data_IF_899666941277
#
_entry.id   IF_899666941277
#
_cell.length_a   1.000
_cell.length_b   1.000
_cell.length_c   1.000
_cell.angle_alpha   90.00
_cell.angle_beta   90.00
_cell.angle_gamma   90.00
#
_symmetry.space_group_name_H-M   'P 1'
#
loop_
_entity.id
_entity.type
_entity.pdbx_description
1 polymer ?
#
# COMPACT_ATOMS: atom_id res chain seq x y z
N UNK A 1 3.50 1.91 18.75
CA UNK A 1 3.41 -0.05 18.16
C UNK A 1 2.40 1.01 17.02
N UNK A 2 2.88 0.12 15.83
CA UNK A 2 2.72 0.45 14.51
C UNK A 2 1.41 0.33 14.28
N UNK A 3 0.40 1.13 13.49
CA UNK A 3 -0.66 0.81 12.91
C UNK A 3 -1.42 -0.21 12.39
N UNK A 4 -2.40 -1.21 12.56
CA UNK A 4 -2.44 -2.51 11.89
C UNK A 4 -3.67 -1.96 10.86
N UNK A 5 -3.38 -2.40 9.56
CA UNK A 5 -3.88 -1.47 7.84
C UNK A 5 -3.88 -3.08 7.01
N UNK A 6 -5.36 -3.00 7.11
CA UNK A 6 -5.83 -3.79 5.60
C UNK A 6 -5.83 -2.83 4.36
N UNK A 7 -5.19 -2.47 3.41
CA UNK A 7 -5.19 -1.79 2.53
C UNK A 7 -5.95 -2.67 1.24
N UNK A 8 -6.63 -2.14 0.17
CA UNK A 8 -7.53 -3.04 -1.11
C UNK A 8 -7.11 -2.15 -2.17
N UNK A 9 -6.34 -2.65 -2.83
CA UNK A 9 -5.74 -1.90 -3.99
C UNK A 9 -6.99 -2.41 -5.24
N UNK A 10 -7.96 -1.55 -5.38
CA UNK A 10 -8.55 -2.04 -6.35
C UNK A 10 -7.98 -2.22 -8.42
N UNK A 11 -6.94 -1.58 -8.14
CA UNK A 11 -6.43 -1.31 -9.49
C UNK A 11 -6.87 -0.57 -10.37
N UNK A 12 -7.18 -1.06 -11.85
CA UNK A 12 -7.90 -0.98 -12.61
C UNK A 12 -9.05 -1.78 -13.26
N UNK A 13 -10.05 -1.77 -11.65
CA UNK A 13 -11.06 -2.31 -11.56
C UNK A 13 -11.94 -1.64 -11.25
N UNK A 14 -13.44 -1.75 -11.20
CA UNK A 14 -14.68 -1.39 -10.53
C UNK A 14 -15.42 -0.28 -11.07
N UNK A 15 -16.65 -0.39 -11.89
CA UNK A 15 -17.44 0.63 -11.96
C UNK A 15 -18.34 1.03 -10.74
N UNK A 16 -19.56 1.75 -10.85
CA UNK A 16 -20.67 2.53 -10.08
C UNK A 16 -21.25 1.56 -9.80
N UNK A 17 -21.77 0.29 -10.08
CA UNK A 17 -22.16 -0.84 -9.69
C UNK A 17 -21.55 -1.50 -8.29
N UNK A 18 -20.26 -1.46 -8.41
CA UNK A 18 -18.93 -2.05 -7.39
C UNK A 18 -19.40 -1.19 -6.09
N UNK A 19 -19.68 0.03 -6.13
CA UNK A 19 -19.63 0.47 -4.69
C UNK A 19 -20.54 0.40 -3.55
N UNK A 20 -21.28 -1.26 -3.88
CA UNK A 20 -22.20 -1.96 -2.97
C UNK A 20 -20.71 -2.67 -2.18
N UNK A 21 -19.83 -3.17 -2.74
CA UNK A 21 -18.55 -3.82 -2.15
C UNK A 21 -18.10 -3.01 -1.01
N UNK A 22 -17.82 -1.64 -1.52
CA UNK A 22 -17.08 -0.24 -0.58
C UNK A 22 -18.39 -0.12 0.46
N UNK A 23 -19.40 -0.26 0.50
CA UNK A 23 -20.40 -0.22 1.53
C UNK A 23 -20.33 -1.22 2.63
N UNK A 24 -20.41 -2.91 2.01
CA UNK A 24 -20.47 -4.17 2.53
C UNK A 24 -18.58 -4.10 2.97
N UNK A 25 -18.21 -3.99 2.64
CA UNK A 25 -16.91 -3.41 3.06
C UNK A 25 -16.42 -2.27 4.47
N UNK A 26 -17.08 -1.13 4.26
CA UNK A 26 -17.44 -0.63 5.29
C UNK A 26 -17.91 -1.04 6.51
N UNK A 27 -18.99 -1.16 6.37
CA UNK A 27 -19.81 -1.97 7.61
C UNK A 27 -19.05 -3.12 8.61
N UNK A 28 -18.67 -4.22 7.89
CA UNK A 28 -17.93 -5.07 8.48
C UNK A 28 -16.25 -5.11 8.52
N UNK A 29 -16.27 -4.10 8.72
CA UNK A 29 -14.95 -3.39 8.93
C UNK A 29 -14.42 -4.24 10.52
N UNK A 30 -13.66 -4.60 10.76
CA UNK A 30 -13.19 -4.86 11.81
C UNK A 30 -12.33 -3.65 13.01
N UNK A 31 -12.91 -3.62 14.21
CA UNK A 31 -12.40 -2.99 14.93
C UNK A 31 -10.86 -3.05 15.53
N UNK A 32 -10.03 -2.33 15.33
CA UNK A 32 -8.95 -2.07 16.23
C UNK A 32 -7.95 -2.74 14.39
N UNK A 33 -8.57 -2.11 13.60
CA UNK A 33 -7.87 -3.17 12.09
C UNK A 33 -7.80 -1.04 11.25
N UNK A 34 -7.06 -0.86 10.73
CA UNK A 34 -7.42 0.19 10.16
C UNK A 34 -7.95 -0.56 8.29
N UNK A 35 -8.80 -0.26 7.80
CA UNK A 35 -9.73 -0.45 6.83
C UNK A 35 -9.09 0.75 5.54
N UNK A 36 -8.37 0.59 4.72
CA UNK A 36 -7.97 1.69 3.58
C UNK A 36 -8.94 0.95 2.26
N UNK A 37 -9.36 1.33 1.48
CA UNK A 37 -9.80 1.19 -0.29
C UNK A 37 -9.25 1.95 -0.98
N UNK A 38 -8.72 1.56 -2.12
CA UNK A 38 -7.72 1.98 -3.23
C UNK A 38 -8.84 1.87 -4.61
N UNK A 39 -10.24 2.17 -4.62
CA UNK A 39 -10.71 2.35 -6.31
C UNK A 39 -9.79 3.27 -7.10
N UNK A 40 -10.33 2.80 -8.31
CA UNK A 40 -10.10 4.32 -9.29
C UNK A 40 -10.34 5.53 -9.14
N UNK A 41 -9.64 6.16 -9.42
CA UNK A 41 -10.24 7.66 -9.17
C UNK A 41 -11.49 8.01 -9.76
N UNK A 42 -11.87 7.84 -10.86
CA UNK A 42 -13.52 8.29 -10.74
C UNK A 42 -14.72 7.70 -10.44
N UNK A 43 -14.10 6.53 -9.30
CA UNK A 43 -14.75 6.17 -8.37
C UNK A 43 -15.22 7.08 -6.68
N UNK A 44 -13.91 7.63 -6.51
CA UNK A 44 -13.35 8.19 -4.94
C UNK A 44 -14.51 9.31 -4.67
N UNK A 45 -14.80 10.13 -5.13
CA UNK A 45 -16.05 10.85 -5.43
C UNK A 45 -17.21 10.73 -4.85
N UNK A 46 -17.44 9.07 -5.15
CA UNK A 46 -18.77 8.50 -5.35
C UNK A 46 -18.53 7.44 -4.28
N UNK A 47 -17.29 7.22 -3.54
CA UNK A 47 -17.37 6.60 -2.51
C UNK A 47 -16.99 7.05 -1.34
N UNK A 48 -16.69 8.56 -1.26
CA UNK A 48 -16.54 9.17 -0.11
C UNK A 48 -17.83 8.89 0.83
N UNK A 49 -18.81 9.31 0.31
CA UNK A 49 -20.12 9.28 1.54
C UNK A 49 -19.96 7.53 2.46
N UNK A 50 -19.38 7.13 2.13
CA UNK A 50 -18.93 5.70 2.96
C UNK A 50 -17.93 5.49 3.81
N UNK A 51 -18.75 5.28 5.22
CA UNK A 51 -17.51 5.42 6.29
C UNK A 51 -16.28 4.59 5.99
N UNK A 52 -15.30 5.07 5.33
CA UNK A 52 -14.11 3.48 5.11
C UNK A 52 -12.82 4.94 4.64
N UNK A 53 -11.87 4.34 5.29
CA UNK A 53 -10.70 5.54 4.23
C UNK A 53 -10.57 5.27 3.36
N UNK A 54 -10.02 6.23 1.98
CA UNK A 54 -10.15 5.94 0.91
C UNK A 54 -8.69 6.12 0.24
N UNK A 55 -8.16 5.55 -0.30
CA UNK A 55 -7.15 5.67 -1.26
C UNK A 55 -7.12 6.51 -2.21
N UNK A 56 -5.86 7.02 -2.88
CA UNK A 56 -5.53 6.96 -4.52
C UNK A 56 -4.84 6.09 -4.89
N UNK A 57 -4.66 5.45 -6.41
CA UNK A 57 -3.84 4.42 -6.85
C UNK A 57 -2.68 5.55 -6.89
N UNK A 58 -2.41 6.75 -7.14
CA UNK A 58 -1.72 7.63 -8.01
C UNK A 58 -1.53 8.86 -7.46
N UNK A 59 -0.60 9.49 -7.79
CA UNK A 59 -0.69 11.26 -7.76
C UNK A 59 0.55 11.75 -8.60
N UNK A 60 0.08 12.93 -9.63
CA UNK A 60 1.33 13.65 -9.85
C UNK A 60 2.28 14.54 -9.08
N UNK A 61 3.39 14.55 -8.93
CA UNK A 61 4.40 15.21 -8.11
C UNK A 61 4.24 17.21 -8.13
N UNK A 62 2.91 17.50 -9.56
CA UNK A 62 2.74 19.08 -9.31
C UNK A 62 1.28 18.80 -8.71
N UNK A 63 1.19 20.03 -8.01
CA UNK A 63 -0.25 20.22 -7.29
C UNK A 63 -1.23 20.68 -8.13
N UNK A 64 -0.65 21.32 -9.54
CA UNK A 64 -1.36 21.98 -10.76
C UNK A 64 -0.71 22.17 -11.84
N UNK A 65 -1.20 22.15 -13.56
CA UNK A 65 -0.08 22.45 -14.76
C UNK A 65 -0.54 21.88 -16.09
N UNK A 66 0.54 21.80 -16.82
CA UNK A 66 -0.36 21.45 -18.02
C UNK A 66 0.41 20.01 -18.41
N UNK A 67 -0.50 19.15 -17.32
CA UNK A 67 -0.63 17.21 -16.86
C UNK A 67 -1.82 16.48 -17.75
N UNK A 68 -2.01 16.80 -18.76
CA UNK A 68 -3.36 16.44 -19.78
C UNK A 68 -3.47 14.89 -19.11
N UNK A 69 -5.09 14.34 -18.30
CA UNK A 69 -4.91 12.78 -17.76
C UNK A 69 -4.29 13.11 -16.22
N UNK A 70 -3.14 13.51 -15.56
CA UNK A 70 -2.46 13.31 -14.65
C UNK A 70 -3.99 14.18 -13.72
N UNK A 71 -3.71 13.04 -12.28
CA UNK A 71 -4.22 13.75 -11.41
C UNK A 71 -3.55 14.64 -10.05
N UNK A 72 -3.31 15.62 -9.38
CA UNK A 72 -2.77 15.95 -8.68
C UNK A 72 -3.05 15.48 -6.69
N UNK A 73 -2.28 15.40 -5.93
CA UNK A 73 -2.45 15.05 -4.78
C UNK A 73 -3.71 16.19 -4.16
N UNK A 74 -3.82 17.35 -3.91
CA UNK A 74 -4.92 18.11 -4.24
C UNK A 74 -6.27 17.65 -4.93
N UNK A 75 -6.07 17.16 -6.05
CA UNK A 75 -7.43 17.02 -6.80
C UNK A 75 -8.42 15.68 -5.99
N UNK A 76 -7.21 14.93 -5.40
CA UNK A 76 -7.68 13.48 -4.69
C UNK A 76 -7.90 13.27 -3.77
N UNK A 77 -7.38 14.33 -2.75
CA UNK A 77 -7.62 14.96 -1.50
C UNK A 77 -9.53 15.88 -1.74
N UNK A 78 -9.28 16.66 -2.27
CA UNK A 78 -10.92 16.90 -2.95
C UNK A 78 -12.20 16.07 -3.13
N UNK A 79 -11.43 15.35 -3.88
CA UNK A 79 -12.19 14.36 -4.03
C UNK A 79 -12.82 12.60 -3.16
N UNK A 80 -12.24 12.67 -1.87
CA UNK A 80 -12.36 12.21 -0.64
C UNK A 80 -11.55 11.25 -0.51
N UNK A 81 -10.09 10.99 -1.19
CA UNK A 81 -9.12 10.30 -0.50
C UNK A 81 -7.96 10.81 0.85
N UNK A 82 -8.15 10.08 1.60
CA UNK A 82 -6.89 10.64 2.92
C UNK A 82 -5.96 10.00 3.01
N UNK A 83 -5.94 8.89 1.65
CA UNK A 83 -4.35 8.04 1.57
C UNK A 83 -4.24 8.48 -0.04
N UNK A 84 -2.81 7.66 -0.60
CA UNK A 84 -2.50 7.66 -1.93
C UNK A 84 -1.49 6.35 -2.17
N UNK A 85 -1.60 5.32 -3.25
CA UNK A 85 -0.58 3.81 -3.03
C UNK A 85 0.24 4.62 -4.05
N UNK A 86 1.75 4.89 -3.76
CA UNK A 86 2.93 5.32 -4.54
C UNK A 86 3.90 4.51 -4.93
N UNK A 87 4.06 4.28 -5.81
CA UNK A 87 5.36 3.94 -6.65
C UNK A 87 5.53 2.06 -6.63
N UNK A 88 4.10 1.79 -6.68
CA UNK A 88 3.76 0.41 -7.05
C UNK A 88 3.98 -0.48 -7.88
N UNK A 89 4.77 -1.14 -8.15
CA UNK A 89 5.25 -2.33 -8.90
C UNK A 89 4.80 -2.37 -10.35
N UNK A 90 3.73 -2.21 -10.65
CA UNK A 90 2.71 -2.36 -12.05
C UNK A 90 3.55 -0.71 -12.77
N UNK A 91 3.37 0.16 -11.65
CA UNK A 91 3.70 1.41 -12.31
C UNK A 91 5.02 1.93 -12.46
N UNK A 92 5.95 1.25 -11.09
CA UNK A 92 7.63 0.91 -11.93
C UNK A 92 7.56 0.27 -13.10
N UNK A 93 7.02 -1.08 -13.28
CA UNK A 93 7.48 -1.87 -14.80
C UNK A 93 6.91 -0.81 -15.63
N UNK A 94 5.37 -0.41 -15.72
CA UNK A 94 4.00 -0.03 -16.69
C UNK A 94 4.68 1.47 -17.28
N UNK A 95 5.13 2.24 -16.27
CA UNK A 95 5.23 3.65 -16.39
C UNK A 95 6.89 4.14 -16.51
N UNK A 96 7.85 3.38 -16.16
CA UNK A 96 9.57 3.56 -15.87
C UNK A 96 9.34 4.80 -14.74
N UNK A 97 8.58 4.51 -13.77
CA UNK A 97 8.52 5.56 -12.31
C UNK A 97 9.74 5.20 -11.48
N UNK A 98 10.87 6.00 -11.37
CA UNK A 98 12.29 6.12 -10.42
C UNK A 98 12.04 6.47 -8.97
N UNK A 99 12.75 5.83 -8.25
CA UNK A 99 12.64 6.17 -6.63
C UNK A 99 12.35 8.05 -6.70
N UNK A 100 13.25 8.48 -7.65
CA UNK A 100 13.20 10.20 -7.52
C UNK A 100 11.86 10.64 -8.03
N UNK A 101 10.69 9.57 -8.88
CA UNK A 101 10.02 10.03 -9.44
C UNK A 101 8.92 9.81 -7.95
N UNK A 102 9.02 8.82 -7.36
CA UNK A 102 8.16 8.49 -5.86
C UNK A 102 8.47 9.57 -5.44
N UNK A 103 9.13 9.25 -4.78
CA UNK A 103 9.83 10.42 -3.34
C UNK A 103 9.09 12.20 -3.80
N UNK A 104 9.91 12.50 -4.83
CA UNK A 104 8.83 13.55 -5.56
C UNK A 104 7.02 13.39 -5.21
N UNK A 105 6.79 12.67 -5.32
CA UNK A 105 5.24 12.57 -5.05
C UNK A 105 4.73 11.87 -3.87
N UNK A 106 5.55 11.44 -2.95
CA UNK A 106 5.58 11.08 -1.35
C UNK A 106 5.20 12.95 -0.89
N UNK A 107 6.01 13.33 -1.15
CA UNK A 107 6.43 15.04 -0.68
C UNK A 107 4.82 15.60 -0.87
N UNK A 108 4.43 15.36 -2.64
CA UNK A 108 3.49 16.03 -2.51
C UNK A 108 1.97 15.24 -2.14
N UNK A 109 2.08 14.20 -2.03
CA UNK A 109 0.84 13.67 -1.08
C UNK A 109 0.79 14.21 0.23
N UNK A 110 2.16 14.26 1.20
CA UNK A 110 1.83 14.64 2.37
C UNK A 110 2.02 16.39 2.67
N UNK A 111 2.41 16.88 1.78
CA UNK A 111 2.00 18.46 1.64
C UNK A 111 0.80 18.57 1.42
N UNK A 112 0.00 17.54 0.53
CA UNK A 112 -1.53 17.93 0.37
C UNK A 112 -2.58 16.96 1.47
N UNK A 113 -2.10 16.71 2.64
CA UNK A 113 -2.35 15.97 4.03
C UNK A 113 -2.91 14.33 3.89
N UNK A 114 -2.14 13.58 2.83
CA UNK A 114 -2.45 12.04 2.03
C UNK A 114 -1.64 11.28 2.63
N UNK A 115 -2.11 10.14 3.45
CA UNK A 115 -1.22 9.41 3.86
C UNK A 115 -0.87 8.57 2.65
N UNK A 116 0.78 8.48 2.61
CA UNK A 116 1.82 7.80 1.80
C UNK A 116 1.97 6.58 1.85
N UNK A 117 1.30 5.60 1.23
CA UNK A 117 1.45 4.29 1.21
C UNK A 117 2.40 3.67 0.27
N UNK A 118 3.87 3.73 0.29
CA UNK A 118 5.01 3.51 -0.52
C UNK A 118 5.42 2.05 -0.73
N UNK A 119 5.49 1.44 -2.27
CA UNK A 119 5.86 0.45 -2.07
C UNK A 119 7.28 0.76 -2.83
N UNK A 120 7.52 -1.12 -2.31
CA UNK A 120 8.98 -1.03 -2.62
C UNK A 120 8.93 -2.92 -2.65
N UNK A 121 10.17 -2.90 -3.95
CA UNK A 121 10.01 -4.67 -3.93
C UNK A 121 10.65 -4.99 -5.18
N UNK A 122 11.52 -6.14 -5.45
CA UNK A 122 12.67 -7.22 -5.80
C UNK A 122 11.69 -8.25 -6.96
N UNK A 123 11.96 -8.04 -8.35
CA UNK A 123 12.12 -8.79 -9.03
C UNK A 123 12.19 -10.09 -8.85
N UNK A 124 12.02 -11.60 -9.90
CA UNK A 124 12.23 -12.64 -9.33
C UNK A 124 13.73 -12.58 -9.63
N UNK A 125 14.33 -12.19 -10.49
CA UNK A 125 16.01 -12.19 -11.30
C UNK A 125 16.66 -11.73 -10.35
N UNK A 126 16.55 -10.65 -9.17
CA UNK A 126 16.86 -9.88 -8.53
C UNK A 126 16.89 -10.70 -6.84
N UNK A 127 15.94 -11.43 -6.95
CA UNK A 127 15.75 -12.33 -5.46
C UNK A 127 16.53 -13.27 -5.86
N UNK A 128 17.11 -14.50 -7.32
CA UNK A 128 17.27 -15.46 -7.72
C UNK A 128 19.12 -14.95 -7.32
N UNK A 129 19.17 -13.90 -7.45
CA UNK A 129 20.55 -13.20 -7.71
C UNK A 129 21.09 -12.95 -6.18
N UNK A 130 20.19 -13.20 -5.63
CA UNK A 130 20.90 -12.85 -3.69
C UNK A 130 20.46 -10.86 -3.50
N UNK A 131 19.91 -10.05 -4.64
CA UNK A 131 19.97 -8.79 -4.37
C UNK A 131 18.79 -8.46 -3.54
N UNK A 132 17.46 -9.09 -3.14
CA UNK A 132 16.62 -8.83 -2.40
C UNK A 132 16.71 -7.77 -1.55
N UNK A 133 17.00 -7.88 -0.50
CA UNK A 133 17.62 -7.18 0.41
C UNK A 133 18.23 -5.62 -0.06
N UNK A 134 19.10 -5.56 -0.84
CA UNK A 134 19.72 -4.56 -1.20
C UNK A 134 18.93 -3.78 -1.94
N UNK A 135 18.29 -4.52 -3.30
CA UNK A 135 16.95 -3.67 -3.98
C UNK A 135 16.11 -3.34 -3.10
N UNK A 136 15.10 -3.77 -2.25
CA UNK A 136 13.78 -3.05 -1.40
C UNK A 136 14.53 -2.06 -0.08
N UNK A 137 15.82 -2.72 0.05
CA UNK A 137 16.21 -0.93 0.74
C UNK A 137 16.63 0.03 -0.08
N UNK A 138 17.15 0.42 -0.86
CA UNK A 138 17.80 1.10 -2.29
C UNK A 138 16.80 1.74 -2.44
N UNK A 139 15.03 1.37 -2.83
CA UNK A 139 13.96 1.78 -3.45
C UNK A 139 13.32 2.25 -2.02
N UNK A 140 13.83 2.01 -0.92
CA UNK A 140 13.05 2.55 0.45
C UNK A 140 14.09 3.75 0.55
N UNK A 141 15.30 3.89 0.59
CA UNK A 141 16.29 4.56 0.72
C UNK A 141 15.90 6.04 -0.42
N UNK A 142 15.65 5.78 -1.37
CA UNK A 142 15.51 6.51 -2.90
C UNK A 142 14.07 7.13 -2.40
N UNK A 143 13.04 6.27 -2.41
CA UNK A 143 11.89 6.85 -2.59
C UNK A 143 11.04 7.97 -1.34
N UNK A 144 11.77 7.62 -0.10
CA UNK A 144 11.48 8.04 1.02
C UNK A 144 12.04 9.42 1.27
N UNK A 145 11.07 10.62 1.37
CA UNK A 145 11.60 11.79 2.07
C UNK A 145 12.57 11.86 3.13
N UNK A 146 13.24 12.69 3.87
CA UNK A 146 13.80 12.14 5.10
C UNK A 146 13.15 12.83 6.40
N UNK A 147 11.58 13.18 6.42
CA UNK A 147 11.62 13.88 7.10
C UNK A 147 9.90 12.62 7.42
N UNK A 148 10.09 11.63 6.65
CA UNK A 148 8.66 10.62 6.80
C UNK A 148 8.21 10.56 8.70
N UNK A 149 7.42 10.54 8.70
CA UNK A 149 6.60 10.27 10.19
C UNK A 149 5.47 9.04 9.77
N UNK A 150 5.33 7.72 11.23
CA UNK A 150 4.44 6.88 10.98
C UNK A 150 2.74 7.45 11.12
N UNK A 151 2.99 8.84 10.31
CA UNK A 151 1.37 9.51 10.72
C UNK A 151 1.10 9.66 9.36
N UNK A 152 2.27 9.86 8.35
CA UNK A 152 2.27 10.18 6.96
C UNK A 152 2.64 9.14 6.04
N UNK A 153 3.37 8.18 6.81
CA UNK A 153 3.81 7.30 6.14
C UNK A 153 3.66 5.65 6.49
N UNK A 154 3.15 4.92 5.14
CA UNK A 154 3.22 3.54 5.48
C UNK A 154 4.32 2.60 4.08
N UNK A 155 4.80 1.73 4.72
CA UNK A 155 5.45 1.03 3.61
C UNK A 155 4.87 -0.01 3.24
N UNK A 156 5.00 -0.49 1.77
CA UNK A 156 4.40 -2.01 1.45
C UNK A 156 5.28 -2.75 0.87
N UNK A 157 5.71 -3.80 1.03
CA UNK A 157 6.41 -5.04 0.59
C UNK A 157 5.87 -5.45 -0.72
N UNK A 158 5.76 -5.76 -1.68
CA UNK A 158 6.05 -6.36 -3.36
C UNK A 158 6.33 -7.18 -3.57
N UNK A 159 6.83 -8.20 -3.19
CA UNK A 159 7.43 -9.32 -4.08
C UNK A 159 7.01 -9.66 -5.38
N UNK A 160 7.70 -8.86 -5.99
CA UNK A 160 6.57 -8.78 -7.27
C UNK A 160 6.80 -9.89 -8.23
N UNK A 161 7.59 -11.08 -7.93
CA UNK A 161 7.30 -12.32 -8.38
C UNK A 161 6.22 -12.61 -7.53
N UNK A 162 5.35 -12.40 -6.65
CA UNK A 162 4.40 -13.16 -5.97
C UNK A 162 3.23 -12.44 -6.16
N UNK A 163 3.21 -10.89 -7.37
CA UNK A 163 1.94 -10.48 -7.51
C UNK A 163 1.34 -11.07 -8.77
N UNK A 164 -0.13 -11.65 -8.82
CA UNK A 164 -0.68 -12.13 -10.03
C UNK A 164 -0.36 -13.31 -10.10
N UNK A 165 0.88 -13.91 -9.81
CA UNK A 165 1.34 -15.16 -10.49
C UNK A 165 1.00 -16.24 -9.81
N UNK A 166 -0.31 -16.45 -8.85
CA UNK A 166 -0.23 -17.55 -7.95
C UNK A 166 0.87 -18.17 -7.39
N UNK A 167 1.80 -17.54 -7.07
CA UNK A 167 2.94 -17.71 -6.59
C UNK A 167 2.82 -17.26 -4.83
N UNK A 168 2.91 -17.69 -3.65
CA UNK A 168 3.08 -16.89 -2.54
C UNK A 168 4.71 -16.86 -2.10
N UNK A 169 5.51 -15.66 -1.04
CA UNK A 169 6.55 -15.93 -0.61
C UNK A 169 6.13 -16.71 0.69
N UNK A 170 7.42 -17.21 1.36
CA UNK A 170 7.32 -18.32 2.07
C UNK A 170 7.45 -17.08 3.42
N UNK A 171 6.80 -17.44 4.95
CA UNK A 171 7.00 -16.82 6.11
C UNK A 171 8.61 -16.48 6.15
N UNK A 172 9.50 -17.07 5.75
CA UNK A 172 11.04 -17.22 6.22
C UNK A 172 11.14 -15.52 5.66
N UNK A 173 10.80 -15.61 4.26
CA UNK A 173 11.25 -14.89 2.73
C UNK A 173 10.61 -13.28 3.43
N UNK A 174 9.52 -13.32 3.63
CA UNK A 174 8.51 -12.31 4.09
C UNK A 174 8.98 -11.83 5.54
N UNK A 175 9.60 -12.36 6.35
CA UNK A 175 10.33 -11.77 7.27
C UNK A 175 11.61 -11.26 7.52
N UNK A 176 12.02 -12.22 6.46
CA UNK A 176 13.61 -11.88 6.39
C UNK A 176 13.52 -10.02 5.57
N UNK A 177 12.78 -9.80 4.56
CA UNK A 177 12.36 -8.72 4.31
C UNK A 177 11.96 -7.78 4.90
N UNK A 178 10.76 -7.79 5.80
CA UNK A 178 10.19 -6.83 7.03
C UNK A 178 11.21 -7.08 7.75
N UNK A 179 11.63 -7.43 8.21
CA UNK A 179 12.94 -7.28 9.36
C UNK A 179 14.03 -6.30 8.82
N UNK A 180 14.32 -6.27 7.72
CA UNK A 180 15.86 -5.58 6.78
C UNK A 180 15.08 -4.30 6.32
N UNK A 181 13.63 -4.14 6.22
CA UNK A 181 12.88 -2.92 6.14
C UNK A 181 12.56 -2.16 7.70
N UNK A 182 12.11 -3.36 8.39
CA UNK A 182 11.76 -2.29 9.82
C UNK A 182 13.37 -2.10 9.98
N UNK A 183 14.77 -2.62 10.65
CA UNK A 183 15.80 -2.03 10.52
C UNK A 183 16.27 -0.24 10.00
N UNK A 184 16.07 -0.50 8.58
CA UNK A 184 16.22 0.73 7.65
C UNK A 184 15.56 1.77 8.51
N UNK A 185 14.20 1.67 8.22
CA UNK A 185 13.56 2.78 8.81
C UNK A 185 13.98 3.11 10.29
N UNK A 186 14.13 2.10 11.03
CA UNK A 186 14.21 2.75 12.88
C UNK A 186 16.05 3.50 13.07
N UNK A 187 16.54 3.12 11.71
CA UNK A 187 17.89 3.92 11.92
C UNK A 187 17.75 4.93 10.93
N UNK A 188 16.32 5.59 9.82
CA UNK A 188 16.71 6.72 9.15
C UNK A 188 15.84 7.61 9.87
N UNK A 189 14.46 7.19 10.87
CA UNK A 189 13.56 8.23 11.61
C UNK A 189 13.81 7.98 12.20
N UNK A 190 13.68 8.88 13.16
CA UNK A 190 13.55 8.85 14.98
C UNK A 190 11.91 8.01 15.22
N UNK A 191 10.83 8.15 14.73
CA UNK A 191 9.56 7.04 14.98
C UNK A 191 10.15 5.90 14.01
N UNK A 192 10.87 5.68 12.99
CA UNK A 192 11.21 4.71 11.97
C UNK A 192 10.69 3.22 12.05
N UNK A 193 10.79 2.73 13.62
CA UNK A 193 10.51 1.95 14.09
C UNK A 193 8.33 1.62 14.53
N UNK A 194 7.80 2.89 14.19
CA UNK A 194 6.26 2.76 14.28
C UNK A 194 5.60 3.20 12.89
N UNK A 195 6.47 3.31 11.63
CA UNK A 195 6.24 3.14 10.72
C UNK A 195 5.52 1.64 10.58
N UNK A 196 4.50 1.71 10.02
CA UNK A 196 3.34 0.37 9.10
C UNK A 196 3.99 -0.29 8.57
N UNK A 197 4.40 -1.62 8.44
CA UNK A 197 4.83 -1.91 6.91
C UNK A 197 3.56 -2.95 6.93
N UNK A 198 3.49 -3.05 5.61
CA UNK A 198 2.40 -4.04 4.48
C UNK A 198 2.73 -4.81 3.87
N UNK A 199 2.41 -6.06 3.62
CA UNK A 199 3.36 -7.05 3.25
C UNK A 199 2.03 -7.19 1.68
N UNK A 200 2.47 -6.99 0.55
CA UNK A 200 1.79 -6.15 -0.27
C UNK A 200 2.05 -7.78 -1.81
N UNK A 201 2.28 -9.51 -1.68
CA UNK A 201 2.36 -10.42 -1.99
C UNK A 201 0.82 -10.77 -2.18
N UNK A 202 0.71 -11.72 -3.21
CA UNK A 202 -0.86 -12.70 -2.50
C UNK A 202 -0.92 -13.37 -1.34
N UNK A 203 -2.14 -12.47 -0.46
CA UNK A 203 -2.43 -12.34 0.70
C UNK A 203 -4.61 -12.98 -0.01
N UNK A 204 -4.57 -14.17 0.61
CA UNK A 204 -5.98 -14.49 0.88
C UNK A 204 -6.69 -14.83 2.14
N UNK A 205 -8.40 -14.76 2.33
CA UNK A 205 -8.29 -15.35 3.88
C UNK A 205 -7.71 -16.86 4.35
N UNK A 206 -7.37 -17.62 3.52
CA UNK A 206 -6.83 -18.51 3.79
C UNK A 206 -5.64 -18.50 4.13
N UNK A 207 -4.76 -17.85 3.68
CA UNK A 207 -2.89 -17.53 4.42
C UNK A 207 -2.85 -16.38 5.38
N UNK A 208 -3.52 -15.83 5.12
CA UNK A 208 -3.88 -14.31 6.13
C UNK A 208 -3.40 -14.57 7.13
N UNK A 209 -4.08 -15.37 8.19
CA UNK A 209 -3.35 -15.72 9.88
C UNK A 209 -1.77 -16.05 9.79
N UNK A 210 -1.45 -16.84 8.98
CA UNK A 210 -0.17 -17.38 8.39
C UNK A 210 0.97 -15.72 8.35
N UNK A 211 0.30 -14.88 7.16
CA UNK A 211 1.40 -13.95 7.18
C UNK A 211 1.45 -13.07 7.98
N UNK A 212 0.20 -13.14 8.59
CA UNK A 212 0.24 -12.01 9.85
C UNK A 212 0.82 -12.39 11.52
N UNK A 213 1.13 -13.69 11.25
CA UNK A 213 1.97 -14.33 12.25
C UNK A 213 3.67 -14.06 12.22
N UNK A 214 3.81 -13.62 10.91
CA UNK A 214 5.44 -12.88 10.99
C UNK A 214 5.48 -12.05 11.56
N UNK A 215 6.33 -11.75 12.40
CA UNK A 215 6.53 -10.37 13.52
C UNK A 215 6.71 -9.02 12.84
N UNK A 216 7.56 -8.91 12.20
CA UNK A 216 7.34 -7.52 11.51
C UNK A 216 6.21 -6.85 10.82
N UNK A 217 5.27 -7.52 10.28
CA UNK A 217 4.33 -7.15 9.18
C UNK A 217 3.08 -6.72 10.18
N UNK A 218 3.06 -5.20 9.87
CA UNK A 218 1.62 -4.64 10.22
C UNK A 218 0.25 -4.96 9.80
N UNK A 219 0.30 -5.30 8.56
CA UNK A 219 -0.78 -5.76 7.87
C UNK A 219 -0.88 -5.88 6.01
N UNK A 220 -1.69 -5.77 5.38
CA UNK A 220 -1.76 -6.02 3.88
C UNK A 220 -1.47 -5.35 3.16
N UNK A 221 -1.22 -5.00 1.56
CA UNK A 221 -1.54 -4.05 0.92
C UNK A 221 -2.43 -5.63 -0.56
N UNK A 222 -3.40 -5.51 -0.37
CA UNK A 222 -4.46 -6.44 -0.93
C UNK A 222 -4.90 -5.87 -2.65
N UNK A 223 -4.66 -7.15 -3.02
CA UNK A 223 -5.43 -6.74 -5.02
C UNK A 223 -6.70 -6.74 -5.51
N UNK A 224 -6.88 -8.63 -5.75
CA UNK A 224 -8.04 -9.11 -6.28
C UNK A 224 -8.97 -9.54 -5.35
N UNK A 225 -8.15 -9.95 -4.05
CA UNK A 225 -9.16 -10.22 -2.67
C UNK A 225 -10.06 -9.12 -2.46
N UNK A 226 -9.51 -8.04 -2.76
CA UNK A 226 -10.06 -6.64 -2.12
C UNK A 226 -11.46 -6.25 -2.76
N UNK A 227 -12.10 -6.79 -4.25
CA UNK A 227 -12.54 -6.37 -5.00
C UNK A 227 -13.97 -7.09 -4.60
N UNK A 228 -14.10 -7.65 -3.84
CA UNK A 228 -14.93 -8.40 -2.59
C UNK A 228 -15.13 -8.11 -1.25
N UNK A 229 -15.92 -7.86 -0.32
CA UNK A 229 -16.64 -8.23 0.84
C UNK A 229 -15.97 -9.25 1.38
N UNK A 230 -16.77 -10.70 0.78
CA UNK A 230 -16.81 -11.68 1.28
C UNK A 230 -15.49 -11.91 0.91
N UNK A 231 -14.25 -11.72 0.62
CA UNK A 231 -12.81 -12.17 -0.28
C UNK A 231 -12.33 -11.12 1.10
N UNK A 232 -12.00 -9.92 1.16
CA UNK A 232 -11.45 -9.00 2.09
C UNK A 232 -11.81 -9.09 3.36
N UNK A 233 -12.97 -9.10 4.07
CA UNK A 233 -13.19 -9.17 5.44
C UNK A 233 -12.70 -9.69 5.92
N UNK A 234 -12.42 -11.53 5.95
CA UNK A 234 -11.91 -12.58 6.35
C UNK A 234 -10.70 -12.03 6.86
N UNK A 235 -9.63 -11.46 5.87
CA UNK A 235 -8.30 -10.64 5.36
C UNK A 235 -8.11 -9.90 7.24
N UNK A 236 -9.18 -9.20 6.90
CA UNK A 236 -9.01 -7.51 7.74
C UNK A 236 -9.36 -8.56 9.35
N UNK A 237 -10.14 -9.76 9.32
CA UNK A 237 -10.54 -9.83 10.81
C UNK A 237 -9.17 -10.60 11.51
N UNK A 238 -8.54 -11.62 10.45
CA UNK A 238 -7.07 -12.28 11.25
C UNK A 238 -6.36 -11.41 10.86
N UNK A 239 -5.75 -10.22 10.74
CA UNK A 239 -5.12 -8.99 11.55
C UNK A 239 -5.80 -8.64 12.73
N UNK A 240 -6.82 -8.75 12.87
CA UNK A 240 -7.91 -7.93 14.02
C UNK A 240 -7.44 -8.99 15.08
N UNK A 241 -7.70 -10.41 14.58
CA UNK A 241 -7.25 -11.30 15.61
C UNK A 241 -5.93 -11.38 16.50
N UNK A 242 -5.15 -10.83 15.55
CA UNK A 242 -3.58 -10.78 16.11
C UNK A 242 -3.02 -9.75 17.35
#
# INVERSE_FOLDING_TARGET
MPRRIAAGNWKMNGTGADLAEVAAIAAGAPAGVEVILAPPATLLSRAAPHPVTLAAQDCHPAASGAHTGDLSAPMLREAGASAVILGHSERRAGHGETDADVRAKVAAARDAGLLAIVCVGETLEQRDAGEALATVRAQAAGSLPDDCTPRDTVLAYEPVWAIGTGRVAEPAQIEEVHAALRAALAERFPEGGEIALLYGGSVKAANAAEIFAVGPVDGALVGGASLRAADFLPIAEALAAR
#
